data_IF_788031570368
#
_entry.id   IF_788031570368
#
_cell.length_a   1.000
_cell.length_b   1.000
_cell.length_c   1.000
_cell.angle_alpha   90.00
_cell.angle_beta   90.00
_cell.angle_gamma   90.00
#
_symmetry.space_group_name_H-M   'P 1'
#
loop_
_entity.id
_entity.type
_entity.pdbx_description
1 polymer ?
#
# COMPACT_ATOMS: atom_id res chain seq x y z
N UNK A 1 9.36 17.75 -4.81
CA UNK A 1 10.20 18.54 -5.86
C UNK A 1 10.55 19.67 -4.83
N UNK A 2 11.45 19.18 -3.45
CA UNK A 2 11.76 20.03 -2.82
C UNK A 2 13.34 19.48 -1.58
N UNK A 3 14.16 19.13 -2.50
CA UNK A 3 15.67 18.17 -1.78
C UNK A 3 16.21 18.72 -2.44
N UNK A 4 16.59 19.13 -4.28
CA UNK A 4 17.26 19.49 -5.16
C UNK A 4 18.17 21.03 -4.19
N UNK A 5 19.02 20.96 -3.55
CA UNK A 5 20.11 22.54 -3.60
C UNK A 5 20.92 22.87 -4.48
N UNK A 6 21.67 21.76 -5.19
CA UNK A 6 22.20 22.67 -6.57
C UNK A 6 21.93 21.77 -7.43
N UNK A 7 22.30 21.79 -8.94
CA UNK A 7 22.49 20.84 -9.91
C UNK A 7 23.32 21.81 -11.12
N UNK A 8 24.11 21.09 -11.87
CA UNK A 8 25.29 21.92 -12.73
C UNK A 8 24.95 21.01 -14.21
N UNK A 9 24.82 21.88 -14.84
CA UNK A 9 24.81 21.37 -16.21
C UNK A 9 26.45 20.61 -16.87
N UNK A 10 26.20 19.43 -17.18
CA UNK A 10 27.82 19.22 -17.67
C UNK A 10 27.62 19.53 -19.56
N UNK A 11 28.31 19.66 -19.93
CA UNK A 11 29.14 19.38 -21.48
C UNK A 11 29.02 17.93 -21.99
N UNK A 12 28.54 16.85 -21.53
CA UNK A 12 28.19 15.85 -21.91
C UNK A 12 26.88 15.72 -22.14
N UNK A 13 27.13 15.21 -23.90
CA UNK A 13 25.41 14.48 -24.23
C UNK A 13 24.71 13.62 -23.27
N UNK A 14 23.49 13.62 -23.25
CA UNK A 14 23.06 12.19 -22.53
C UNK A 14 22.42 11.59 -23.40
N UNK A 15 22.82 10.21 -24.26
CA UNK A 15 22.33 9.68 -24.88
C UNK A 15 21.06 9.00 -24.16
N UNK A 16 19.63 9.11 -24.39
CA UNK A 16 18.74 7.80 -23.99
C UNK A 16 18.83 6.91 -25.34
N UNK A 17 19.01 5.17 -24.33
CA UNK A 17 19.06 4.30 -25.75
C UNK A 17 17.43 4.26 -26.10
N UNK A 18 17.17 3.94 -27.51
CA UNK A 18 16.02 3.48 -28.35
C UNK A 18 15.32 2.57 -28.01
N UNK A 19 15.43 1.75 -27.14
CA UNK A 19 14.71 0.77 -25.82
C UNK A 19 14.31 1.19 -24.74
N UNK A 20 14.91 2.49 -24.16
CA UNK A 20 14.43 2.86 -23.22
C UNK A 20 12.84 3.13 -22.91
N UNK A 21 12.04 2.05 -22.09
CA UNK A 21 10.74 2.25 -21.90
C UNK A 21 11.02 2.89 -20.15
N UNK A 22 10.57 4.05 -20.10
CA UNK A 22 10.81 5.17 -18.72
C UNK A 22 9.66 4.80 -17.99
N UNK A 23 8.56 4.60 -18.61
CA UNK A 23 7.85 4.04 -17.22
C UNK A 23 7.93 2.84 -16.72
N UNK A 24 8.57 1.33 -17.11
CA UNK A 24 9.05 0.81 -16.56
C UNK A 24 10.27 0.48 -16.19
N UNK A 25 11.29 1.31 -16.64
CA UNK A 25 12.32 2.03 -15.71
C UNK A 25 12.51 2.75 -14.37
N UNK A 26 11.26 3.73 -14.54
CA UNK A 26 11.33 4.33 -13.14
C UNK A 26 10.32 3.75 -12.30
N UNK A 27 9.48 2.17 -12.95
CA UNK A 27 9.07 1.75 -11.43
C UNK A 27 10.05 0.76 -11.00
N UNK A 28 11.11 0.46 -11.69
CA UNK A 28 12.19 -0.45 -11.41
C UNK A 28 12.63 0.49 -10.26
N UNK A 29 13.26 1.98 -10.36
CA UNK A 29 13.82 2.25 -9.46
C UNK A 29 13.35 2.85 -8.29
N UNK A 30 12.09 2.81 -8.64
CA UNK A 30 10.85 3.15 -7.37
C UNK A 30 10.97 1.63 -6.54
N UNK A 31 10.43 0.56 -6.97
CA UNK A 31 10.56 -0.77 -6.13
C UNK A 31 11.86 -0.94 -5.43
N UNK A 32 13.43 -0.65 -6.11
CA UNK A 32 14.17 -0.87 -5.67
C UNK A 32 14.94 0.02 -4.56
N UNK A 33 14.27 1.09 -4.47
CA UNK A 33 14.57 2.52 -3.70
C UNK A 33 13.07 1.97 -2.22
N UNK A 34 12.70 1.42 -2.50
CA UNK A 34 11.14 1.17 -1.49
C UNK A 34 11.27 -0.04 -0.87
N UNK A 35 12.46 -1.02 -1.67
CA UNK A 35 12.86 -2.67 -1.07
C UNK A 35 13.53 -2.20 0.13
N UNK A 36 14.66 -0.89 0.53
CA UNK A 36 15.31 -0.30 1.47
C UNK A 36 14.85 -0.14 2.38
N UNK A 37 13.48 0.11 2.56
CA UNK A 37 12.75 0.92 3.48
C UNK A 37 12.31 -0.49 4.34
N UNK A 38 12.39 -0.19 5.58
CA UNK A 38 11.95 -1.47 7.12
C UNK A 38 9.99 -1.80 6.09
N UNK A 39 9.77 -2.68 6.31
CA UNK A 39 7.97 -2.82 6.16
C UNK A 39 7.31 -2.06 6.66
N UNK A 40 6.35 -1.41 6.12
CA UNK A 40 5.29 -0.77 6.89
C UNK A 40 4.46 -1.98 6.99
N UNK A 41 4.06 -2.21 8.63
CA UNK A 41 2.55 -2.66 9.05
C UNK A 41 1.28 -2.77 9.74
N UNK A 42 0.16 -2.98 9.50
CA UNK A 42 -0.75 -2.41 10.21
C UNK A 42 -1.42 -4.17 11.01
N UNK A 43 -2.18 -4.02 12.10
CA UNK A 43 -2.70 -4.88 12.58
C UNK A 43 -4.07 -4.91 12.64
N UNK A 44 -4.50 -5.66 12.36
CA UNK A 44 -6.18 -5.91 11.74
C UNK A 44 -6.97 -6.52 12.69
N UNK A 45 -8.43 -6.64 12.81
CA UNK A 45 -9.36 -7.52 13.36
C UNK A 45 -10.13 -8.06 12.21
N UNK A 46 -10.50 -9.16 12.05
CA UNK A 46 -11.10 -9.78 11.07
C UNK A 46 -11.81 -11.15 11.67
N UNK A 47 -12.96 -11.92 11.06
CA UNK A 47 -13.86 -13.11 11.52
C UNK A 47 -12.46 -13.97 10.66
N UNK A 48 -12.58 -15.35 11.89
CA UNK A 48 -11.20 -16.58 11.57
C UNK A 48 -11.56 -16.85 10.29
N UNK A 49 -12.61 -16.77 9.79
CA UNK A 49 -13.04 -17.53 8.42
C UNK A 49 -12.35 -17.08 7.11
N UNK A 50 -12.57 -15.78 7.42
CA UNK A 50 -11.58 -14.71 6.22
C UNK A 50 -9.57 -14.91 6.90
N UNK A 51 -9.59 -15.35 7.50
CA UNK A 51 -7.72 -15.27 7.69
C UNK A 51 -6.81 -16.26 6.49
N UNK A 52 -8.05 -17.21 5.70
CA UNK A 52 -7.39 -17.65 4.45
C UNK A 52 -7.06 -17.09 3.68
N UNK A 53 -8.09 -16.60 2.91
CA UNK A 53 -7.83 -15.11 2.01
C UNK A 53 -7.51 -13.88 2.24
N UNK A 54 -6.99 -13.82 3.44
CA UNK A 54 -5.75 -12.68 3.71
C UNK A 54 -4.57 -13.17 3.43
N UNK A 55 -4.46 -14.33 4.08
CA UNK A 55 -2.94 -14.97 3.81
C UNK A 55 -2.58 -15.36 2.06
N UNK A 56 -3.77 -15.94 1.23
CA UNK A 56 -3.42 -15.72 -0.14
C UNK A 56 -3.15 -14.25 -0.63
N UNK A 57 -4.00 -13.43 -0.02
CA UNK A 57 -3.60 -12.02 -0.52
C UNK A 57 -2.41 -11.26 -0.21
N UNK A 58 -1.91 -11.61 0.91
CA UNK A 58 -0.47 -10.71 1.37
C UNK A 58 0.35 -12.16 1.96
N UNK A 59 -0.08 -13.49 1.38
CA UNK A 59 1.09 -14.14 1.67
C UNK A 59 2.16 -14.28 2.53
N UNK A 60 3.42 -14.20 2.88
CA UNK A 60 4.39 -14.07 3.60
C UNK A 60 4.21 -13.22 4.68
N UNK A 61 3.43 -11.95 4.07
CA UNK A 61 3.61 -11.00 4.81
C UNK A 61 2.28 -11.07 5.81
N UNK A 62 1.26 -11.90 5.58
CA UNK A 62 0.15 -12.28 6.55
C UNK A 62 0.63 -12.89 7.69
N UNK A 63 0.52 -12.09 8.90
CA UNK A 63 0.85 -13.41 10.45
C UNK A 63 0.04 -13.18 11.34
N UNK A 64 -0.96 -14.54 11.86
CA UNK A 64 -2.18 -14.38 12.82
C UNK A 64 -1.20 -14.03 14.17
N UNK A 65 -1.58 -13.31 14.74
CA UNK A 65 -1.14 -13.09 16.01
C UNK A 65 -2.02 -13.69 17.44
N UNK A 66 -3.07 -13.69 17.14
CA UNK A 66 -4.09 -14.49 18.19
C UNK A 66 -5.52 -14.03 17.97
N UNK A 67 -6.20 -14.11 18.63
CA UNK A 67 -7.59 -13.97 18.84
C UNK A 67 -8.00 -12.51 19.23
N UNK A 68 -8.70 -11.59 19.16
CA UNK A 68 -9.54 -10.77 20.41
C UNK A 68 -10.98 -10.32 20.20
N UNK A 69 -11.46 -10.80 21.10
CA UNK A 69 -12.98 -10.82 20.96
C UNK A 69 -14.28 -11.70 19.85
N UNK A 70 -13.16 -12.70 19.56
CA UNK A 70 -13.95 -13.95 18.69
C UNK A 70 -13.46 -13.31 17.22
N UNK A 71 -12.67 -12.79 17.00
CA UNK A 71 -11.88 -11.93 15.88
C UNK A 71 -10.57 -12.43 15.54
N UNK A 72 -10.45 -12.89 14.46
CA UNK A 72 -8.47 -12.71 14.12
C UNK A 72 -7.80 -11.87 14.31
N UNK A 73 -6.88 -11.74 15.12
CA UNK A 73 -5.77 -10.48 15.03
C UNK A 73 -4.53 -10.98 13.97
N UNK A 74 -4.27 -10.12 13.35
CA UNK A 74 -3.67 -10.02 11.74
C UNK A 74 -2.72 -9.21 11.70
N UNK A 75 -1.59 -9.69 11.50
CA UNK A 75 -0.40 -8.17 11.22
C UNK A 75 -0.72 -8.52 9.43
N UNK A 76 -0.68 -7.45 9.02
CA UNK A 76 -0.06 -7.52 7.37
C UNK A 76 0.91 -6.35 7.53
N UNK A 77 2.11 -7.06 6.43
CA UNK A 77 2.64 -6.08 6.11
C UNK A 77 2.77 -5.83 4.08
N UNK A 78 3.34 -4.68 4.54
CA UNK A 78 4.14 -3.84 2.42
C UNK A 78 4.90 -3.34 2.62
N UNK A 79 4.98 -2.71 1.40
CA UNK A 79 6.37 -1.73 1.49
C UNK A 79 5.30 -0.03 1.85
N UNK A 80 4.40 0.13 1.10
CA UNK A 80 3.87 1.38 1.95
C UNK A 80 2.82 0.66 2.38
N UNK A 81 1.95 2.61 3.04
CA UNK A 81 0.58 2.41 3.74
C UNK A 81 -0.27 1.81 2.51
N UNK A 82 0.03 2.87 1.81
CA UNK A 82 -1.18 2.72 0.55
C UNK A 82 -1.57 1.33 -0.09
N UNK A 83 -0.46 0.53 0.11
CA UNK A 83 -0.59 -1.03 -0.85
C UNK A 83 -1.11 -1.89 0.30
N UNK A 84 -0.75 -1.22 1.61
CA UNK A 84 -1.97 -2.25 2.74
C UNK A 84 -3.07 -2.38 2.12
N UNK A 85 -3.72 -0.57 2.41
CA UNK A 85 -4.75 -0.01 2.35
C UNK A 85 -5.49 -0.02 1.01
N UNK A 86 -5.34 0.08 -0.11
CA UNK A 86 -5.71 -0.53 -1.77
C UNK A 86 -6.06 -2.57 -1.35
N UNK A 87 -5.39 -3.25 -1.29
CA UNK A 87 -5.60 -4.28 -0.39
C UNK A 87 -6.64 -5.04 0.15
N UNK A 88 -6.89 -4.00 1.35
CA UNK A 88 -8.30 -3.98 2.49
C UNK A 88 -9.41 -3.70 2.41
N UNK A 89 -9.20 -2.24 1.18
CA UNK A 89 -10.16 -1.12 1.14
C UNK A 89 -11.39 -1.85 0.77
N UNK A 90 -11.66 -2.97 -0.47
CA UNK A 90 -12.54 -3.84 -0.79
C UNK A 90 -13.48 -4.33 0.29
N UNK A 91 -12.60 -4.96 1.56
CA UNK A 91 -13.26 -5.26 2.35
C UNK A 91 -14.20 -4.87 3.18
N UNK A 92 -14.33 -3.22 3.16
CA UNK A 92 -15.15 -2.58 3.91
C UNK A 92 -15.22 -3.04 5.73
N UNK A 93 -16.68 -2.55 6.06
CA UNK A 93 -16.53 -3.22 7.74
C UNK A 93 -15.60 -4.47 8.09
N UNK A 94 -15.45 -5.16 7.37
CA UNK A 94 -15.45 -6.80 7.13
C UNK A 94 -13.88 -6.93 8.22
N UNK A 95 -12.79 -5.91 8.02
CA UNK A 95 -11.24 -5.58 8.39
C UNK A 95 -11.24 -4.18 9.05
N UNK A 96 -11.28 -4.26 10.08
CA UNK A 96 -10.83 -3.53 10.91
C UNK A 96 -9.10 -3.45 11.10
N UNK A 97 -8.78 -1.93 11.34
CA UNK A 97 -7.62 -1.57 11.38
C UNK A 97 -6.87 -1.03 12.89
N UNK A 98 -7.05 -1.78 13.35
CA UNK A 98 -6.92 -1.19 14.99
C UNK A 98 -5.28 -0.65 15.04
N UNK A 99 -4.28 -1.36 14.54
CA UNK A 99 -3.04 -0.40 14.49
C UNK A 99 -2.34 -0.27 12.94
N UNK A 100 -2.01 1.35 13.20
CA UNK A 100 -1.03 2.05 11.87
C UNK A 100 -1.92 3.13 11.54
N UNK A 101 -1.92 4.07 12.37
CA UNK A 101 -2.28 5.44 11.61
C UNK A 101 -2.48 5.70 10.49
N UNK A 102 -0.90 5.58 9.66
CA UNK A 102 -0.68 5.64 7.95
C UNK A 102 -1.10 4.90 7.21
N UNK A 103 -2.08 3.35 7.72
CA UNK A 103 -2.73 2.73 6.97
C UNK A 103 -4.39 2.90 7.12
N UNK A 104 -4.85 4.12 7.94
CA UNK A 104 -6.18 4.58 8.25
C UNK A 104 -6.56 5.82 7.21
N UNK A 105 -5.14 6.67 7.41
CA UNK A 105 -5.16 7.65 6.32
C UNK A 105 -5.47 7.19 5.54
N UNK A 106 -4.74 6.35 4.57
CA UNK A 106 -4.74 5.91 3.07
C UNK A 106 -6.32 5.46 3.49
N UNK A 107 -6.58 4.50 3.69
CA UNK A 107 -8.34 3.91 4.18
C UNK A 107 -8.81 5.40 3.57
N UNK A 108 -9.06 6.40 4.74
CA UNK A 108 -9.52 7.07 4.45
C UNK A 108 -9.60 7.86 3.03
N UNK A 109 -8.57 8.01 2.40
CA UNK A 109 -8.12 8.56 0.92
C UNK A 109 -8.78 8.06 -0.33
N UNK A 110 -8.91 6.50 0.12
CA UNK A 110 -9.51 5.54 -0.63
C UNK A 110 -10.91 5.94 -0.59
N UNK A 111 -11.39 5.59 0.52
CA UNK A 111 -12.97 5.80 0.57
C UNK A 111 -13.72 7.37 0.57
N UNK A 112 -12.90 8.36 0.65
CA UNK A 112 -13.23 9.64 0.10
C UNK A 112 -13.43 9.49 -1.59
N UNK A 113 -12.36 9.33 -2.50
CA UNK A 113 -12.23 8.96 -3.49
C UNK A 113 -13.21 8.49 -4.30
N UNK A 114 -13.45 7.05 -3.92
CA UNK A 114 -14.98 6.04 -4.01
C UNK A 114 -16.30 6.95 -4.23
N UNK A 115 -16.55 7.62 -2.97
CA UNK A 115 -17.58 8.27 -2.56
C UNK A 115 -17.59 8.98 -3.43
N UNK A 116 -16.51 10.21 -3.94
CA UNK A 116 -16.80 11.48 -4.87
C UNK A 116 -17.15 10.55 -6.43
N UNK A 117 -16.65 9.78 -6.30
CA UNK A 117 -16.98 9.11 -8.02
C UNK A 117 -17.70 8.05 -7.87
N UNK A 118 -18.66 7.67 -7.03
CA UNK A 118 -19.39 6.62 -7.28
C UNK A 118 -20.51 6.48 -6.06
N UNK A 119 -20.53 7.68 -5.20
CA UNK A 119 -21.31 7.58 -4.54
C UNK A 119 -22.71 8.22 -4.77
N UNK A 120 -22.81 8.85 -6.17
CA UNK A 120 -23.85 9.71 -6.81
C UNK A 120 -24.30 8.42 -7.83
N UNK A 121 -24.49 7.48 -7.50
CA UNK A 121 -24.98 6.04 -7.99
C UNK A 121 -26.35 6.96 -8.65
N UNK A 122 -26.61 6.97 -9.51
CA UNK A 122 -28.39 7.54 -10.47
C UNK A 122 -29.67 7.39 -9.27
N UNK A 123 -29.74 8.46 -9.19
CA UNK A 123 -31.13 8.72 -8.74
C UNK A 123 -32.58 8.58 -9.39
#
# INVERSE_FOLDING_TARGET
MDRITEATATEEEAHRPDDFELGAAWDEVVDEMEQRRSPVSAVVLIEPRFVRVLHMQFGRHCEVLGEQDGRARVRLAAHTPLSIAERIAGWGATVEVTESAPVRVELARIGAELTERYGRGDK
#
